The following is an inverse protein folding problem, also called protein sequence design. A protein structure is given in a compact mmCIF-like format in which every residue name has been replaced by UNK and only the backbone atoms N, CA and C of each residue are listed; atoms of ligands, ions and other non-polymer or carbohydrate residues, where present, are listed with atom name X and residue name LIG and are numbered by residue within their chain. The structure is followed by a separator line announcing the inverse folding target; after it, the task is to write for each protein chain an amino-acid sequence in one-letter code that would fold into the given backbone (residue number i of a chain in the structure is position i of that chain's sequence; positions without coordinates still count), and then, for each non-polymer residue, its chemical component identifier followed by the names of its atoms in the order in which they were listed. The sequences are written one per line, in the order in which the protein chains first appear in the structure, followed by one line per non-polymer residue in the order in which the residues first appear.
data_IF_974258061996
#
_entry.id   IF_974258061996
#
_cell.length_a   1.000
_cell.length_b   1.000
_cell.length_c   1.000
_cell.angle_alpha   90.00
_cell.angle_beta   90.00
_cell.angle_gamma   90.00
#
_symmetry.space_group_name_H-M   'P 1'
#
loop_
_entity.id
_entity.type
_entity.pdbx_description
1 polymer ?
#
# COMPACT_ATOMS: atom_id res chain seq x y z
N UNK A 1 7.77 3.98 -19.07
CA UNK A 1 7.11 4.19 -17.96
C UNK A 1 7.43 3.57 -16.81
N UNK A 2 8.15 2.82 -16.49
CA UNK A 2 8.27 1.62 -15.81
C UNK A 2 9.13 2.69 -14.66
N UNK A 3 10.05 3.49 -15.34
CA UNK A 3 10.83 4.53 -14.71
C UNK A 3 10.09 5.55 -13.57
N UNK A 4 9.27 6.14 -14.05
CA UNK A 4 8.05 6.88 -13.75
C UNK A 4 7.35 6.33 -12.60
N UNK A 5 6.37 5.23 -12.57
CA UNK A 5 6.13 4.49 -11.55
C UNK A 5 7.30 3.67 -10.34
N UNK A 6 8.39 3.29 -10.97
CA UNK A 6 8.82 3.11 -9.65
C UNK A 6 9.54 4.22 -8.98
N UNK A 7 9.80 5.87 -9.70
CA UNK A 7 9.78 7.03 -8.67
C UNK A 7 8.63 7.46 -8.18
N UNK A 8 7.40 6.91 -8.87
CA UNK A 8 6.39 7.82 -7.95
C UNK A 8 5.92 6.58 -6.98
N UNK A 9 6.44 5.56 -6.97
CA UNK A 9 6.22 4.60 -5.56
C UNK A 9 7.16 4.91 -4.59
N UNK A 10 8.75 5.30 -4.86
CA UNK A 10 9.88 5.91 -4.00
C UNK A 10 9.13 7.17 -3.41
N UNK A 11 8.29 8.21 -3.85
CA UNK A 11 7.70 9.04 -3.18
C UNK A 11 6.81 8.69 -2.25
N UNK A 12 5.67 8.10 -2.50
CA UNK A 12 4.62 7.20 -1.66
C UNK A 12 5.30 6.38 -0.45
N UNK A 13 6.26 5.85 -1.00
CA UNK A 13 7.21 4.39 0.27
C UNK A 13 7.67 5.90 1.25
N UNK A 14 8.31 6.99 0.74
CA UNK A 14 8.90 8.35 1.78
C UNK A 14 7.79 8.85 2.40
N UNK A 15 6.42 8.88 2.26
CA UNK A 15 5.72 9.62 2.81
C UNK A 15 4.77 8.94 3.71
N UNK A 16 5.03 7.25 3.60
CA UNK A 16 4.25 6.25 4.25
C UNK A 16 5.32 6.20 5.84
N UNK A 17 6.84 6.29 5.24
CA UNK A 17 7.60 6.68 6.66
C UNK A 17 7.12 7.46 7.79
N UNK A 18 6.64 8.44 7.23
CA UNK A 18 6.30 9.73 8.00
C UNK A 18 4.91 10.00 8.52
N UNK A 19 4.31 8.82 8.51
CA UNK A 19 3.07 8.44 9.36
C UNK A 19 3.11 8.44 10.90
N UNK A 20 3.43 9.46 11.65
CA UNK A 20 3.34 9.71 13.08
C UNK A 20 2.72 8.69 13.97
N UNK A 21 3.87 7.75 14.66
CA UNK A 21 2.89 7.39 15.12
C UNK A 21 2.12 7.85 17.19
N UNK A 22 1.06 8.07 16.70
CA UNK A 22 0.56 8.78 17.77
C UNK A 22 0.29 7.39 19.37
N UNK A 23 0.95 7.95 20.01
CA UNK A 23 0.86 6.50 21.34
C UNK A 23 -0.55 6.07 21.67
N UNK A 24 -1.86 7.21 20.62
CA UNK A 24 -2.74 6.14 21.06
C UNK A 24 -3.51 6.60 19.72
N UNK A 25 -4.06 5.76 19.36
CA UNK A 25 -4.93 5.97 18.28
C UNK A 25 -6.42 5.63 18.05
N UNK A 26 -7.53 6.22 18.50
CA UNK A 26 -8.57 6.06 18.75
C UNK A 26 -9.96 5.61 17.63
N UNK A 27 -9.29 4.50 17.68
CA UNK A 27 -10.31 3.58 16.19
C UNK A 27 -11.43 3.29 17.06
N UNK A 28 -13.00 3.46 16.43
CA UNK A 28 -13.83 2.95 16.97
C UNK A 28 -14.17 2.15 18.52
N UNK A 29 -13.83 3.30 19.57
CA UNK A 29 -14.66 2.49 20.71
C UNK A 29 -13.32 1.74 21.62
N UNK A 30 -12.04 1.51 21.08
CA UNK A 30 -11.00 0.63 21.07
C UNK A 30 -9.57 1.63 21.45
N UNK A 31 -9.39 1.56 22.52
CA UNK A 31 -7.94 2.41 22.68
C UNK A 31 -6.66 1.67 22.22
N UNK A 32 -6.29 1.53 21.21
CA UNK A 32 -4.97 0.59 20.58
C UNK A 32 -4.00 1.94 21.09
N UNK A 33 -3.49 0.91 22.19
CA UNK A 33 -2.32 1.90 22.63
C UNK A 33 -0.89 1.06 22.64
N UNK A 34 -0.06 1.66 22.49
CA UNK A 34 1.55 0.49 21.80
C UNK A 34 2.07 0.59 22.97
N UNK A 35 3.01 -0.03 23.51
CA UNK A 35 3.92 -0.06 24.77
C UNK A 35 4.61 1.10 24.87
N UNK A 36 5.45 2.14 25.99
CA UNK A 36 6.36 2.93 25.83
C UNK A 36 7.68 2.26 25.15
N UNK A 37 7.76 0.93 25.83
CA UNK A 37 9.20 0.23 24.64
C UNK A 37 9.18 0.38 23.32
N UNK A 38 7.87 0.28 23.00
CA UNK A 38 7.76 -0.50 21.58
C UNK A 38 7.72 1.16 20.49
N UNK A 39 6.79 2.11 21.05
CA UNK A 39 6.80 3.57 20.84
C UNK A 39 8.31 4.20 20.72
N UNK A 40 9.01 3.84 21.79
CA UNK A 40 10.56 4.56 21.67
C UNK A 40 11.55 3.56 21.22
N UNK A 41 11.12 2.91 20.37
CA UNK A 41 12.28 1.59 19.53
C UNK A 41 11.81 1.84 17.67
N UNK A 42 10.78 2.58 17.54
CA UNK A 42 9.93 2.50 16.32
C UNK A 42 10.03 4.08 16.35
N UNK A 43 10.10 4.97 16.74
CA UNK A 43 10.55 6.56 16.55
C UNK A 43 12.03 6.67 16.30
N UNK A 44 12.71 5.48 17.07
CA UNK A 44 14.40 5.45 16.82
C UNK A 44 14.62 4.66 15.32
N UNK A 45 13.61 4.11 15.38
CA UNK A 45 13.91 3.50 13.32
C UNK A 45 13.51 4.37 12.82
N UNK A 46 12.33 5.10 12.62
CA UNK A 46 12.47 6.32 11.81
C UNK A 46 13.06 7.14 11.77
N UNK A 47 13.93 7.76 12.78
CA UNK A 47 14.97 8.69 12.57
C UNK A 47 16.03 8.02 12.04
N UNK A 48 16.61 6.45 11.84
CA UNK A 48 17.12 5.95 11.48
C UNK A 48 17.08 5.71 9.64
N UNK A 49 15.56 5.49 9.53
CA UNK A 49 14.87 5.80 8.09
C UNK A 49 15.43 6.70 7.45
N UNK A 50 15.20 8.18 8.07
CA UNK A 50 14.98 9.51 7.89
C UNK A 50 16.44 9.77 7.51
N UNK A 51 17.81 9.43 8.33
CA UNK A 51 19.32 8.91 7.81
C UNK A 51 19.35 8.21 6.91
N UNK A 52 18.82 7.20 5.95
CA UNK A 52 19.03 6.61 5.57
C UNK A 52 20.05 5.12 5.97
N UNK A 53 19.74 5.03 7.17
CA UNK A 53 20.73 4.16 8.21
C UNK A 53 20.10 2.82 7.59
N UNK A 54 19.32 2.20 6.97
CA UNK A 54 18.37 0.91 6.75
C UNK A 54 18.90 0.11 7.75
N UNK A 55 20.40 -0.63 7.12
CA UNK A 55 20.65 -1.50 8.21
C UNK A 55 20.32 -1.92 9.69
N UNK A 56 20.48 -0.10 10.06
CA UNK A 56 20.39 -0.32 11.56
C UNK A 56 18.82 0.07 12.06
N UNK A 57 18.02 0.51 10.81
CA UNK A 57 16.57 0.13 11.28
C UNK A 57 16.04 -0.81 11.02
N UNK A 58 16.81 -1.79 10.23
CA UNK A 58 16.10 -3.20 10.26
C UNK A 58 16.66 -4.33 11.62
N UNK A 59 17.57 -3.77 11.83
CA UNK A 59 17.96 -4.11 13.46
C UNK A 59 17.20 -3.58 14.14
N UNK A 60 16.81 -2.76 14.47
CA UNK A 60 15.94 -2.51 15.43
C UNK A 60 14.64 -2.94 15.95
N UNK A 61 14.08 -3.01 14.03
CA UNK A 61 13.09 -3.54 14.54
C UNK A 61 12.17 -4.71 14.18
N UNK A 62 13.83 -5.54 14.10
CA UNK A 62 14.00 -7.30 13.83
C UNK A 62 13.43 -7.16 15.58
N UNK A 63 14.34 -6.72 16.63
CA UNK A 63 13.85 -7.07 17.64
C UNK A 63 13.29 -6.47 18.91
N UNK A 64 12.39 -5.45 17.51
CA UNK A 64 10.79 -5.41 18.12
C UNK A 64 10.44 -6.10 17.86
N UNK A 65 9.94 -6.78 16.55
CA UNK A 65 9.67 -7.95 16.48
C UNK A 65 9.25 -9.68 16.77
N UNK A 66 10.40 -9.72 17.38
CA UNK A 66 11.05 -10.54 17.97
C UNK A 66 10.30 -10.77 19.91
N UNK A 67 9.97 -9.73 20.37
CA UNK A 67 9.03 -9.39 22.03
C UNK A 67 7.82 -8.87 21.70
N UNK A 68 7.44 -8.53 20.45
CA UNK A 68 5.64 -8.35 20.57
C UNK A 68 5.31 -9.47 20.40
N UNK A 69 3.83 -9.72 20.94
CA UNK A 69 2.57 -10.89 21.18
C UNK A 69 2.61 -10.50 19.19
N UNK A 70 2.18 -12.29 19.04
CA UNK A 70 1.82 -12.86 17.77
C UNK A 70 0.46 -11.95 17.62
N UNK A 71 -0.06 -11.58 16.52
CA UNK A 71 -1.12 -10.99 15.87
C UNK A 71 -2.13 -9.65 16.53
N UNK A 72 -0.86 -8.99 17.07
CA UNK A 72 -0.75 -7.44 18.18
C UNK A 72 -0.85 -6.97 16.97
N UNK A 73 -1.31 -5.31 17.28
CA UNK A 73 -1.12 -4.30 16.58
C UNK A 73 0.24 -4.13 16.70
N UNK A 74 0.88 -3.83 17.94
CA UNK A 74 2.76 -3.83 17.79
C UNK A 74 3.14 -4.62 16.66
N UNK A 75 2.81 -6.22 16.61
CA UNK A 75 3.59 -6.70 15.45
C UNK A 75 2.97 -6.07 13.99
N UNK A 76 1.48 -5.81 14.02
CA UNK A 76 1.84 -5.32 12.75
C UNK A 76 2.09 -3.74 12.16
N UNK A 77 2.04 -3.10 12.78
CA UNK A 77 2.84 -1.82 12.72
C UNK A 77 4.39 -2.12 12.46
N UNK A 78 5.03 -2.35 13.42
CA UNK A 78 6.65 -3.19 13.60
C UNK A 78 7.13 -3.67 11.75
N UNK A 79 5.68 -5.13 11.33
CA UNK A 79 5.70 -5.31 10.23
C UNK A 79 6.09 -4.31 9.19
N UNK A 80 4.95 -3.28 9.22
CA UNK A 80 4.59 -2.13 8.32
C UNK A 80 5.69 -1.16 8.46
N UNK A 81 6.54 -1.45 8.96
CA UNK A 81 7.96 -0.54 9.21
C UNK A 81 8.97 -0.88 8.62
N UNK A 82 9.31 -2.49 8.74
CA UNK A 82 10.31 -3.27 8.57
C UNK A 82 9.74 -3.39 6.67
N UNK A 83 8.29 -3.05 6.34
CA UNK A 83 8.10 -3.12 5.03
C UNK A 83 8.39 -2.13 4.37
N UNK A 84 8.31 -1.04 4.55
CA UNK A 84 9.16 0.33 4.32
C UNK A 84 10.33 0.28 4.46
N UNK A 85 11.31 0.13 5.14
CA UNK A 85 12.67 -0.46 4.96
C UNK A 85 12.94 -1.10 4.00
N UNK A 86 12.61 -2.36 3.50
CA UNK A 86 13.02 -3.36 2.43
C UNK A 86 12.41 -2.50 0.84
N UNK A 87 11.09 -1.61 1.33
CA UNK A 87 10.41 -1.04 -0.06
C UNK A 87 11.71 0.49 -0.29
N UNK A 88 11.98 1.12 0.63
CA UNK A 88 13.32 2.50 0.61
C UNK A 88 14.69 1.59 -0.18
N UNK A 89 14.83 0.59 0.07
CA UNK A 89 15.79 -0.37 -0.36
C UNK A 89 15.59 -1.58 -1.84
N UNK A 90 14.23 -1.25 -2.22
CA UNK A 90 14.19 -1.64 -3.44
C UNK A 90 13.81 -3.32 -3.72
N UNK A 91 13.86 -3.77 -2.27
CA UNK A 91 13.53 -4.79 -2.32
C UNK A 91 11.99 -5.28 -2.14
N UNK A 92 11.30 -4.67 -3.05
CA UNK A 92 9.60 -5.04 -2.76
C UNK A 92 8.77 -6.41 -2.53
N UNK A 93 9.99 -7.48 -3.03
CA UNK A 93 9.30 -8.90 -2.87
C UNK A 93 9.19 -8.83 -1.23
N UNK A 94 10.35 -8.98 -0.51
CA UNK A 94 10.19 -8.58 0.77
C UNK A 94 9.27 -7.72 1.28
N UNK A 95 9.12 -6.55 0.86
CA UNK A 95 8.17 -5.66 1.40
C UNK A 95 6.95 -5.93 1.32
N UNK A 96 6.35 -6.59 0.30
CA UNK A 96 4.85 -7.66 0.05
C UNK A 96 4.87 -8.30 0.95
N UNK A 97 5.78 -9.58 1.74
CA UNK A 97 5.83 -10.41 2.17
C UNK A 97 5.56 -10.28 3.80
N UNK A 98 5.93 -8.70 4.03
CA UNK A 98 5.65 -8.42 5.53
C UNK A 98 4.56 -7.16 5.55
N UNK A 99 4.31 -6.78 4.20
CA UNK A 99 2.66 -6.49 4.56
C UNK A 99 1.31 -7.20 4.72
N UNK A 100 1.96 -8.38 3.71
CA UNK A 100 0.70 -9.81 3.73
C UNK A 100 0.83 -10.44 5.51
N UNK A 101 2.09 -10.22 5.96
CA UNK A 101 2.10 -10.87 7.49
C UNK A 101 1.51 -9.77 8.68
N UNK A 102 1.69 -8.42 8.40
CA UNK A 102 0.97 -7.44 8.76
C UNK A 102 -0.56 -7.09 8.64
N UNK A 103 -1.01 -7.36 7.57
CA UNK A 103 -2.45 -7.67 7.12
C UNK A 103 -3.09 -9.03 7.94
N UNK A 104 -2.23 -10.21 8.24
CA UNK A 104 -2.66 -11.27 8.35
C UNK A 104 -2.87 -11.03 10.05
N UNK A 105 -2.28 -9.96 10.81
CA UNK A 105 -2.61 -10.07 12.31
C UNK A 105 -4.06 -9.13 12.32
N UNK A 106 -4.65 -8.98 11.34
CA UNK A 106 -6.17 -8.18 11.68
C UNK A 106 -6.24 -7.39 12.94
N UNK A 107 -5.39 -6.58 13.13
CA UNK A 107 -4.71 -5.84 14.13
C UNK A 107 -5.19 -4.50 13.75
N UNK A 108 -5.01 -3.98 12.45
CA UNK A 108 -5.02 -2.82 12.00
C UNK A 108 -6.18 -2.25 12.48
N UNK A 109 -6.30 -0.65 12.33
CA UNK A 109 -7.47 -0.03 12.67
C UNK A 109 -8.04 -0.15 10.48
N UNK A 110 -9.32 0.28 10.13
CA UNK A 110 -9.75 0.23 8.81
C UNK A 110 -8.91 0.84 8.18
N UNK A 111 -8.62 2.17 8.66
CA UNK A 111 -7.96 3.32 7.95
C UNK A 111 -6.67 2.49 7.06
N UNK A 112 -5.76 2.04 8.20
CA UNK A 112 -4.67 1.11 8.31
C UNK A 112 -4.56 -0.15 7.49
N UNK A 113 -5.30 -0.77 7.57
CA UNK A 113 -5.51 -1.78 6.41
C UNK A 113 -5.49 -1.71 5.40
N UNK A 114 -6.66 -0.42 4.84
CA UNK A 114 -6.69 0.71 3.71
C UNK A 114 -5.23 0.68 2.95
N UNK A 115 -4.57 0.93 4.06
CA UNK A 115 -3.46 1.89 3.62
C UNK A 115 -2.23 0.95 2.92
N UNK A 116 -2.29 0.04 3.98
CA UNK A 116 -1.59 -1.15 4.08
C UNK A 116 -1.89 -2.32 2.66
N UNK A 117 -3.28 -2.68 2.31
CA UNK A 117 -3.50 -3.06 1.17
C UNK A 117 -3.16 -2.24 -0.23
N UNK A 118 -3.90 -0.96 0.18
CA UNK A 118 -3.39 -0.33 -1.12
C UNK A 118 -1.52 -0.46 -1.50
N UNK A 119 -0.66 0.05 -0.84
CA UNK A 119 0.32 -0.30 -0.60
C UNK A 119 0.89 -1.35 -1.01
N UNK A 120 0.22 -2.58 -0.61
CA UNK A 120 0.65 -4.06 -0.74
C UNK A 120 0.24 -4.08 -2.54
N UNK A 121 -0.82 -3.67 -3.18
CA UNK A 121 -1.08 -3.76 -4.32
C UNK A 121 -0.14 -2.82 -5.32
N UNK A 122 0.29 -1.97 -4.65
CA UNK A 122 1.55 -1.33 -5.28
C UNK A 122 2.91 -1.60 -5.30
N UNK A 123 3.18 -2.83 -4.17
CA UNK A 123 4.62 -3.42 -4.48
C UNK A 123 4.21 -4.83 -5.36
N UNK A 124 2.88 -5.23 -5.39
CA UNK A 124 2.38 -6.19 -6.27
C UNK A 124 2.99 -5.72 -7.57
N UNK A 125 2.38 -4.53 -8.02
CA UNK A 125 2.62 -3.90 -9.53
C UNK A 125 3.93 -3.98 -9.87
N UNK A 126 4.99 -3.40 -9.11
CA UNK A 126 6.18 -3.01 -9.04
C UNK A 126 7.15 -4.29 -9.48
N UNK A 127 6.18 -5.94 -9.15
CA UNK A 127 7.34 -6.53 -9.49
C UNK A 127 6.30 -7.51 -10.24
N UNK A 128 5.27 -6.98 -11.18
CA UNK A 128 4.84 -7.16 -12.52
C UNK A 128 3.83 -8.34 -11.84
N UNK A 129 3.30 -8.57 -10.65
CA UNK A 129 2.36 -9.32 -9.64
C UNK A 129 0.60 -9.09 -10.06
N UNK A 130 0.37 -8.76 -11.39
CA UNK A 130 -0.88 -8.11 -11.59
C UNK A 130 -2.10 -8.59 -10.78
N UNK A 131 -2.16 -9.81 -11.14
CA UNK A 131 -3.33 -10.90 -10.25
C UNK A 131 -3.47 -10.25 -8.96
N UNK A 132 -1.92 -10.57 -8.36
CA UNK A 132 -2.03 -10.39 -6.97
C UNK A 132 -2.80 -8.94 -6.41
N UNK A 133 -2.23 -8.22 -7.14
CA UNK A 133 -2.96 -6.99 -7.04
C UNK A 133 -4.48 -6.40 -7.10
N UNK A 134 -4.92 -7.24 -8.35
CA UNK A 134 -6.46 -7.46 -8.40
C UNK A 134 -7.27 -8.12 -7.51
N UNK A 135 -6.66 -9.78 -6.94
CA UNK A 135 -6.93 -10.42 -5.81
C UNK A 135 -6.94 -9.91 -4.65
N UNK A 136 -5.97 -8.77 -4.28
CA UNK A 136 -5.86 -7.68 -2.81
C UNK A 136 -6.91 -6.95 -2.89
N UNK A 137 -6.90 -5.96 -3.91
CA UNK A 137 -7.64 -4.58 -3.87
C UNK A 137 -8.84 -4.53 -4.21
N UNK A 138 -9.36 -5.47 -5.30
CA UNK A 138 -11.08 -5.93 -5.67
C UNK A 138 -11.73 -6.07 -4.91
N UNK A 139 -11.77 -7.21 -3.42
CA UNK A 139 -12.70 -7.84 -2.66
C UNK A 139 -12.74 -6.31 -1.77
N UNK A 140 -11.54 -5.83 -1.44
CA UNK A 140 -11.27 -4.54 -0.64
C UNK A 140 -12.52 -3.38 -1.15
N UNK A 141 -12.19 -2.79 -2.58
CA UNK A 141 -12.88 -1.65 -2.99
C UNK A 141 -14.20 -2.49 -3.10
N UNK A 142 -14.76 -3.22 -3.41
CA UNK A 142 -15.96 -3.71 -3.81
C UNK A 142 -17.00 -3.72 -2.27
N UNK A 143 -16.41 -4.24 -1.14
CA UNK A 143 -16.78 -3.41 0.22
C UNK A 143 -16.74 -1.93 0.45
N UNK A 144 -16.15 -1.55 -0.04
CA UNK A 144 -15.88 -0.14 0.72
C UNK A 144 -15.72 0.74 -0.61
N UNK A 145 -17.07 0.93 -1.45
CA UNK A 145 -17.86 1.42 -2.88
C UNK A 145 -17.55 3.20 -2.42
N UNK A 146 -17.97 2.98 -1.18
CA UNK A 146 -17.81 5.05 -0.93
C UNK A 146 -16.33 5.58 -0.36
N UNK A 147 -15.18 4.60 -0.78
CA UNK A 147 -13.52 5.37 -0.67
C UNK A 147 -13.60 6.52 -1.23
N UNK A 148 -13.02 7.29 -0.68
CA UNK A 148 -12.36 8.84 -1.45
C UNK A 148 -11.43 8.52 -1.98
N UNK A 149 -10.46 7.53 -1.93
CA UNK A 149 -8.84 6.88 -2.20
C UNK A 149 -9.18 6.59 -3.60
N UNK A 150 -9.03 7.60 -5.18
CA UNK A 150 -9.10 7.12 -6.11
C UNK A 150 -8.16 6.36 -6.74
N UNK A 151 -6.89 6.45 -5.59
CA UNK A 151 -5.72 5.85 -6.42
C UNK A 151 -6.19 4.27 -6.46
N UNK A 152 -6.93 3.97 -5.60
CA UNK A 152 -7.20 2.67 -5.54
C UNK A 152 -8.21 1.60 -6.59
N UNK A 153 -8.71 2.43 -7.60
CA UNK A 153 -9.59 2.56 -8.15
C UNK A 153 -8.47 2.64 -9.41
N UNK A 154 -8.01 3.54 -9.76
CA UNK A 154 -6.39 3.98 -11.10
C UNK A 154 -5.48 2.39 -11.15
N UNK A 155 -5.09 2.43 -9.99
CA UNK A 155 -4.29 0.88 -9.99
C UNK A 155 -4.80 -0.51 -9.98
N UNK A 156 -6.10 -0.32 -9.61
CA UNK A 156 -7.04 -1.62 -10.37
C UNK A 156 -7.27 -1.86 -11.87
N UNK A 157 -7.17 -0.39 -12.36
CA UNK A 157 -7.45 -0.46 -13.95
C UNK A 157 -6.08 -0.53 -14.29
N UNK A 158 -5.28 -0.32 -13.92
CA UNK A 158 -3.98 -0.54 -14.47
C UNK A 158 -3.29 -1.52 -14.55
N UNK A 159 -4.13 -2.48 -13.41
CA UNK A 159 -3.94 -4.41 -12.80
C UNK A 159 -3.97 -4.88 -13.80
N UNK A 160 -5.90 -4.83 -14.37
CA UNK A 160 -6.48 -5.23 -15.19
C UNK A 160 -6.00 -4.83 -16.56
N UNK A 161 -5.53 -3.89 -16.79
CA UNK A 161 -5.12 -4.00 -18.51
C UNK A 161 -3.70 -4.69 -18.34
N UNK A 162 -3.01 -4.92 -18.09
CA UNK A 162 -1.86 -5.31 -17.51
C UNK A 162 -2.34 -7.11 -18.01
N UNK A 163 -3.41 -7.24 -16.94
CA UNK A 163 -3.66 -8.57 -17.63
C UNK A 163 -4.42 -9.16 -18.80
N UNK A 164 -4.33 -7.81 -19.53
CA UNK A 164 -5.09 -7.99 -20.57
C UNK A 164 -6.72 -8.19 -20.63
N UNK A 165 -7.66 -7.88 -19.83
CA UNK A 165 -8.84 -7.89 -18.69
C UNK A 165 -9.30 -6.41 -18.73
N UNK A 166 -9.08 -6.37 -20.13
CA UNK A 166 -9.57 -4.81 -20.27
C UNK A 166 -11.18 -4.45 -20.44
N UNK A 167 -11.84 -5.25 -20.52
CA UNK A 167 -13.50 -4.94 -20.24
C UNK A 167 -13.42 -4.84 -18.42
N UNK A 168 -12.73 -5.22 -17.86
CA UNK A 168 -12.55 -5.48 -16.34
C UNK A 168 -12.04 -4.04 -15.68
N UNK A 169 -11.56 -3.35 -16.76
CA UNK A 169 -10.28 -2.00 -16.56
C UNK A 169 -11.09 -1.10 -16.55
N UNK A 170 -11.96 -0.61 -17.28
CA UNK A 170 -12.90 -0.02 -17.79
C UNK A 170 -13.41 1.05 -16.84
N UNK A 171 -14.74 -0.01 -16.31
CA UNK A 171 -15.64 0.20 -14.89
C UNK A 171 -14.78 1.21 -13.38
N UNK A 172 -13.64 0.77 -13.42
CA UNK A 172 -12.96 1.17 -12.59
C UNK A 172 -12.06 2.93 -13.02
N UNK A 173 -11.41 2.95 -13.91
CA UNK A 173 -11.29 3.92 -14.50
C UNK A 173 -12.38 5.47 -15.05
N UNK A 174 -13.39 5.05 -15.58
CA UNK A 174 -14.57 5.99 -15.99
C UNK A 174 -14.97 6.09 -14.83
N UNK A 175 -14.97 5.75 -13.55
CA UNK A 175 -15.65 6.04 -12.07
C UNK A 175 -14.53 6.84 -11.91
N UNK A 176 -13.09 7.33 -12.35
CA UNK A 176 -12.32 7.80 -11.45
C UNK A 176 -12.86 9.56 -12.62
N UNK A 177 -13.04 8.88 -13.52
CA UNK A 177 -13.36 10.27 -14.62
C UNK A 177 -14.59 11.01 -14.74
N UNK A 178 -15.63 10.43 -14.21
CA UNK A 178 -16.71 10.67 -14.19
C UNK A 178 -16.80 11.80 -12.61
N UNK A 179 -16.02 10.77 -11.90
CA UNK A 179 -16.14 11.70 -10.60
C UNK A 179 -15.15 12.88 -10.01
N UNK A 180 -14.25 13.21 -11.56
CA UNK A 180 -13.02 14.09 -10.99
C UNK A 180 -13.83 15.21 -12.06
N UNK A 181 -13.29 16.50 -11.08
CA UNK A 181 -13.51 17.62 -11.66
C UNK A 181 -12.80 18.42 -12.64
N UNK A 182 -11.84 18.09 -12.82
CA UNK A 182 -10.70 18.10 -13.95
C UNK A 182 -9.94 16.17 -13.64
N UNK A 183 -10.32 15.95 -14.92
CA UNK A 183 -9.95 14.50 -14.70
C UNK A 183 -8.14 14.92 -15.93
N UNK A 184 -7.44 13.85 -14.83
CA UNK A 184 -6.10 14.04 -15.68
C UNK A 184 -5.94 13.16 -16.85
N UNK A 185 -4.81 13.69 -17.90
CA UNK A 185 -4.80 13.79 -19.09
C UNK A 185 -4.34 12.01 -19.15
N UNK A 186 -3.33 11.24 -17.48
CA UNK A 186 -3.10 10.03 -17.80
C UNK A 186 -4.32 9.70 -17.86
N UNK A 187 -5.44 9.44 -17.30
CA UNK A 187 -6.79 8.97 -17.20
C UNK A 187 -7.22 8.75 -17.92
N UNK A 188 -7.14 9.99 -19.33
CA UNK A 188 -8.16 9.51 -20.34
C UNK A 188 -7.22 8.95 -21.82
N UNK A 189 -6.12 8.90 -21.40
CA UNK A 189 -5.27 8.20 -22.32
C UNK A 189 -5.05 6.67 -22.04
N UNK A 190 -5.41 5.97 -20.60
CA UNK A 190 -5.97 4.83 -19.91
C UNK A 190 -6.87 4.35 -20.78
N UNK A 191 -8.08 5.19 -20.60
CA UNK A 191 -9.26 5.21 -21.11
C UNK A 191 -9.47 4.82 -22.20
N UNK A 192 -8.73 5.50 -23.18
CA UNK A 192 -8.46 5.67 -24.87
C UNK A 192 -7.98 4.44 -24.71
N UNK A 193 -6.75 4.14 -24.61
CA UNK A 193 -6.43 2.49 -24.50
C UNK A 193 -6.94 1.35 -25.01
N UNK A 194 -7.89 1.43 -23.40
CA UNK A 194 -8.45 0.35 -23.31
C UNK A 194 -9.87 0.13 -23.92
N UNK A 195 -10.19 1.31 -24.65
CA UNK A 195 -11.25 1.41 -25.89
C UNK A 195 -10.94 0.51 -26.99
N UNK A 196 -9.57 1.07 -27.81
CA UNK A 196 -8.60 0.54 -28.40
C UNK A 196 -8.39 -0.44 -28.65
N UNK A 197 -8.16 -1.09 -27.22
CA UNK A 197 -7.58 -2.77 -27.23
C UNK A 197 -8.74 -3.64 -26.96
N UNK A 198 -10.12 -3.09 -26.61
CA UNK A 198 -11.28 -3.69 -26.49
C UNK A 198 -11.29 -4.11 -28.59
N UNK A 199 -11.42 -2.56 -29.23
CA UNK A 199 -12.10 -2.70 -30.15
C UNK A 199 -11.17 -3.79 -31.02
N UNK A 200 -10.02 -4.03 -30.35
CA UNK A 200 -8.81 -4.43 -31.95
C UNK A 200 -9.16 -5.92 -31.84
N UNK A 201 -9.68 -6.36 -30.45
CA UNK A 201 -9.95 -8.17 -29.95
C UNK A 201 -11.03 -8.35 -29.92
N UNK A 202 -12.17 -7.91 -30.30
CA UNK A 202 -13.63 -7.85 -30.22
C UNK A 202 -13.85 -9.01 -31.36
#
# INVERSE_FOLDING_TARGET
MISLIRNSLKIALISISLCAISPAIYAEGKTITISPWVYKQLNKAEELIGKQEYSKAHKKLEKVLAKVNKHSYEQAITLRSLASVYALEDNYKQAARLLEQALATKALSEEQQQEALFNLGQLYMATEQYQKTVDTLDPWLKAHLKTKNKQVRILLANAYAQLKQYRQALPYIEHVIKHSKKPKESWLQLNLALYYELENYS
#
